data_IF_962139229116
#
_entry.id   IF_962139229116
#
_cell.length_a   1.000
_cell.length_b   1.000
_cell.length_c   1.000
_cell.angle_alpha   90.00
_cell.angle_beta   90.00
_cell.angle_gamma   90.00
#
_symmetry.space_group_name_H-M   'P 1'
#
loop_
_entity.id
_entity.type
_entity.pdbx_description
1 polymer ?
#
# COMPACT_ATOMS: atom_id res chain seq x y z
N UNK A 1 -10.16 -0.71 -38.96
CA UNK A 1 -11.55 -0.24 -38.78
C UNK A 1 -11.11 0.38 -37.36
N UNK A 2 -11.46 1.83 -37.45
CA UNK A 2 -10.82 2.37 -35.77
C UNK A 2 -11.92 2.46 -34.68
N UNK A 3 -11.15 2.37 -33.51
CA UNK A 3 -11.76 1.85 -32.38
C UNK A 3 -12.54 2.67 -32.35
N UNK A 4 -13.96 3.02 -32.08
CA UNK A 4 -14.70 3.68 -31.53
C UNK A 4 -14.45 4.03 -29.92
N UNK A 5 -14.06 5.39 -29.87
CA UNK A 5 -13.53 6.30 -28.49
C UNK A 5 -14.45 6.75 -28.63
N UNK A 6 -15.20 6.56 -27.35
CA UNK A 6 -16.52 7.70 -26.74
C UNK A 6 -16.95 7.65 -25.14
N UNK A 7 -17.27 8.27 -24.91
CA UNK A 7 -17.42 8.67 -23.60
C UNK A 7 -17.39 7.48 -22.30
N UNK A 8 -18.05 6.48 -22.89
CA UNK A 8 -18.02 4.91 -22.40
C UNK A 8 -16.64 4.44 -22.46
N UNK A 9 -15.89 4.94 -23.03
CA UNK A 9 -14.05 4.42 -22.78
C UNK A 9 -13.28 5.01 -21.86
N UNK A 10 -14.13 6.13 -21.39
CA UNK A 10 -13.59 6.49 -19.70
C UNK A 10 -14.29 5.93 -18.68
N UNK A 11 -13.16 5.27 -17.44
CA UNK A 11 -13.24 4.91 -16.30
C UNK A 11 -12.90 5.78 -15.50
N UNK A 12 -13.66 5.80 -14.49
CA UNK A 12 -13.23 6.40 -13.23
C UNK A 12 -13.23 5.30 -12.28
N UNK A 13 -11.95 5.12 -11.61
CA UNK A 13 -11.49 4.06 -10.65
C UNK A 13 -11.86 4.99 -9.04
N UNK A 14 -12.14 4.15 -8.19
CA UNK A 14 -12.70 4.50 -7.08
C UNK A 14 -12.11 3.71 -5.86
N UNK A 15 -12.06 4.36 -4.65
CA UNK A 15 -11.98 3.88 -3.55
C UNK A 15 -10.10 3.07 -3.78
N UNK A 16 -10.08 1.82 -3.34
CA UNK A 16 -9.00 1.40 -3.83
C UNK A 16 -8.29 0.85 -5.00
N UNK A 17 -9.52 0.85 -6.06
CA UNK A 17 -9.55 0.52 -7.15
C UNK A 17 -7.83 0.90 -8.42
N UNK A 18 -7.72 2.24 -8.05
CA UNK A 18 -6.57 2.93 -8.82
C UNK A 18 -5.44 2.03 -7.90
N UNK A 19 -5.24 2.01 -6.48
CA UNK A 19 -4.04 1.14 -6.50
C UNK A 19 -4.09 -0.24 -6.50
N UNK A 20 -5.17 -0.93 -6.93
CA UNK A 20 -5.16 -2.47 -7.31
C UNK A 20 -4.30 -2.05 -8.39
N UNK A 21 -4.88 -1.43 -9.28
CA UNK A 21 -4.96 -1.23 -10.82
C UNK A 21 -3.48 -0.93 -11.47
N UNK A 22 -3.05 -0.08 -10.20
CA UNK A 22 -1.56 0.27 -10.96
C UNK A 22 -0.49 0.49 -9.46
N UNK A 23 -0.37 -0.71 -8.75
CA UNK A 23 0.18 -0.76 -7.57
C UNK A 23 1.90 -0.32 -7.56
N UNK A 24 2.26 0.19 -8.81
CA UNK A 24 3.72 0.29 -9.12
C UNK A 24 3.52 1.88 -8.81
N UNK A 25 2.61 2.45 -8.84
CA UNK A 25 2.63 4.26 -8.48
C UNK A 25 2.86 3.84 -6.86
N UNK A 26 2.40 3.40 -6.01
CA UNK A 26 1.83 3.59 -4.76
C UNK A 26 2.96 2.46 -3.58
N UNK A 27 3.83 1.55 -4.42
CA UNK A 27 4.33 0.70 -3.57
C UNK A 27 5.83 0.19 -4.69
N UNK A 28 6.40 -0.35 -3.92
CA UNK A 28 7.35 -1.22 -4.36
C UNK A 28 6.84 -2.67 -4.61
N UNK A 29 6.83 -2.81 -5.80
CA UNK A 29 6.24 -4.56 -6.53
C UNK A 29 7.18 -5.62 -6.79
N UNK A 30 8.31 -5.01 -6.44
CA UNK A 30 9.63 -6.50 -6.35
C UNK A 30 9.63 -7.55 -5.47
N UNK A 31 9.13 -6.94 -4.00
CA UNK A 31 9.28 -7.21 -2.81
C UNK A 31 8.12 -6.36 -2.04
N UNK A 32 7.29 -6.86 -0.83
CA UNK A 32 6.49 -6.35 -0.20
C UNK A 32 6.93 -5.36 1.04
N UNK A 33 8.70 -5.45 1.04
CA UNK A 33 9.05 -4.25 2.64
C UNK A 33 9.22 -2.92 2.56
N UNK A 34 8.20 -2.58 1.31
CA UNK A 34 7.49 -1.07 1.50
C UNK A 34 6.22 -0.78 1.88
N UNK A 35 5.48 -1.90 2.16
CA UNK A 35 4.17 -2.22 2.37
C UNK A 35 4.31 -2.27 3.97
N UNK A 36 5.47 -3.43 4.13
CA UNK A 36 6.18 -3.22 5.90
C UNK A 36 6.56 -1.63 6.77
N UNK A 37 6.94 -1.49 5.70
CA UNK A 37 7.89 0.09 6.45
C UNK A 37 6.59 1.07 6.37
N UNK A 38 5.49 1.17 5.27
CA UNK A 38 4.24 1.86 5.56
C UNK A 38 3.61 2.21 6.86
N UNK A 39 3.42 0.29 7.82
CA UNK A 39 2.43 -0.17 9.02
C UNK A 39 4.24 0.67 10.24
N UNK A 40 5.04 0.61 10.01
CA UNK A 40 6.12 0.76 10.52
C UNK A 40 6.24 2.11 11.20
N UNK A 41 6.33 2.74 9.86
CA UNK A 41 6.24 4.19 9.78
C UNK A 41 5.26 5.36 10.77
N UNK A 42 3.71 4.88 10.23
CA UNK A 42 2.49 5.06 11.02
C UNK A 42 2.71 4.67 12.58
N UNK A 43 3.53 3.37 13.08
CA UNK A 43 4.08 2.86 14.54
C UNK A 43 5.18 4.27 14.91
N UNK A 44 6.09 4.55 14.70
CA UNK A 44 7.14 5.59 14.38
C UNK A 44 6.45 6.78 14.89
N UNK A 45 5.50 7.41 13.88
CA UNK A 45 4.51 8.65 14.34
C UNK A 45 3.86 8.42 15.61
N UNK A 46 3.77 7.64 15.91
CA UNK A 46 3.19 7.22 17.71
C UNK A 46 3.89 7.61 18.19
N UNK A 47 5.42 6.64 18.40
CA UNK A 47 6.28 6.98 18.92
C UNK A 47 7.02 8.25 19.34
N UNK A 48 6.99 9.08 18.24
CA UNK A 48 7.61 10.40 17.66
C UNK A 48 6.36 11.65 18.79
N UNK A 49 4.81 10.93 18.74
CA UNK A 49 4.10 11.37 19.76
C UNK A 49 3.90 11.47 21.15
N UNK A 50 4.93 10.39 21.25
CA UNK A 50 4.70 9.85 22.83
C UNK A 50 3.43 9.35 23.42
N UNK A 51 3.26 8.25 22.38
CA UNK A 51 1.76 7.60 22.51
C UNK A 51 2.80 6.23 22.82
N UNK A 52 3.27 5.91 21.89
CA UNK A 52 3.87 4.59 21.99
C UNK A 52 5.91 4.66 22.46
N UNK A 53 6.44 3.73 23.12
CA UNK A 53 7.63 3.49 23.57
C UNK A 53 8.63 2.38 23.07
N UNK A 54 7.78 1.20 22.58
CA UNK A 54 8.52 0.10 21.54
C UNK A 54 7.48 -0.22 20.31
N UNK A 55 8.17 -0.71 19.32
CA UNK A 55 7.64 -1.19 18.43
C UNK A 55 8.16 -2.52 18.31
N UNK A 56 7.15 -3.65 18.11
CA UNK A 56 7.62 -5.12 18.04
C UNK A 56 6.99 -5.51 16.19
N UNK A 57 8.20 -5.62 15.50
CA UNK A 57 8.42 -6.26 13.91
C UNK A 57 8.44 -7.79 14.27
N UNK A 58 7.72 -8.58 14.00
CA UNK A 58 7.80 -9.99 13.47
C UNK A 58 7.19 -10.56 12.17
N UNK A 59 7.76 -10.89 11.59
CA UNK A 59 8.00 -12.24 10.45
C UNK A 59 7.10 -13.35 10.85
N UNK A 60 6.27 -13.67 10.48
CA UNK A 60 5.14 -15.16 10.66
C UNK A 60 6.37 -16.10 9.36
N UNK A 61 6.13 -17.02 10.14
CA UNK A 61 6.22 -18.35 9.09
C UNK A 61 5.74 -18.59 7.76
N UNK A 62 4.57 -17.86 7.56
CA UNK A 62 3.48 -18.03 6.67
C UNK A 62 4.22 -16.22 5.24
N UNK A 63 4.96 -16.17 5.77
CA UNK A 63 5.79 -14.81 4.98
C UNK A 63 5.06 -13.70 5.65
N UNK A 64 3.56 -13.49 6.25
CA UNK A 64 3.09 -12.35 6.26
C UNK A 64 3.86 -11.43 7.74
N UNK A 65 3.32 -10.17 8.05
CA UNK A 65 4.32 -9.42 9.00
C UNK A 65 3.25 -8.67 9.87
N UNK A 66 3.47 -9.11 11.01
CA UNK A 66 2.61 -8.66 12.34
C UNK A 66 3.64 -6.67 12.93
N UNK A 67 3.27 -5.97 12.95
CA UNK A 67 3.95 -4.61 13.44
C UNK A 67 2.70 -4.13 14.56
#
# INVERSE_FOLDING_TARGET
MAREYTAKSIEVLSGLDPVKKRPGMYTETSRPNHLALEVIDNSIDEALGGFASKIDVVLLEDGSLSC
#
